data_IF_903542737999
#
_entry.id   IF_903542737999
#
_cell.length_a   1.000
_cell.length_b   1.000
_cell.length_c   1.000
_cell.angle_alpha   90.00
_cell.angle_beta   90.00
_cell.angle_gamma   90.00
#
_symmetry.space_group_name_H-M   'P 1'
#
loop_
_entity.id
_entity.type
_entity.pdbx_description
1 polymer ?
#
# COMPACT_ATOMS: atom_id res chain seq x y z
N UNK A 1 -11.58 8.14 -15.29
CA UNK A 1 -11.15 7.58 -13.72
C UNK A 1 -9.40 8.19 -13.29
N UNK A 2 -8.44 8.54 -14.56
CA UNK A 2 -7.50 8.92 -13.68
C UNK A 2 -8.16 10.58 -13.77
N UNK A 3 -8.33 11.52 -14.34
CA UNK A 3 -8.53 13.13 -14.31
C UNK A 3 -9.58 12.97 -12.98
N UNK A 4 -10.28 12.13 -12.40
CA UNK A 4 -11.10 12.37 -11.31
C UNK A 4 -9.84 11.96 -10.16
N UNK A 5 -9.19 11.01 -10.17
CA UNK A 5 -7.99 11.06 -9.31
C UNK A 5 -7.49 12.15 -9.10
N UNK A 6 -7.22 12.89 -10.46
CA UNK A 6 -6.18 14.35 -10.31
C UNK A 6 -6.93 15.21 -9.88
N UNK A 7 -8.16 15.67 -9.90
CA UNK A 7 -9.51 16.51 -9.46
C UNK A 7 -9.10 16.47 -7.91
N UNK A 8 -9.81 14.97 -7.54
CA UNK A 8 -9.79 14.87 -6.31
C UNK A 8 -8.29 14.83 -5.19
N UNK A 9 -7.45 14.83 -6.18
CA UNK A 9 -5.78 15.30 -5.17
C UNK A 9 -5.85 16.42 -5.36
N UNK A 10 -5.74 17.12 -6.47
CA UNK A 10 -6.12 19.02 -6.10
C UNK A 10 -6.71 19.64 -5.31
N UNK A 11 -8.36 19.12 -5.62
CA UNK A 11 -9.14 19.40 -4.45
C UNK A 11 -8.53 19.43 -3.06
N UNK A 12 -7.78 18.25 -2.70
CA UNK A 12 -7.77 17.85 -1.60
C UNK A 12 -6.34 18.85 -0.95
N UNK A 13 -6.03 18.81 -1.72
CA UNK A 13 -4.16 19.83 -1.52
C UNK A 13 -4.57 21.05 -1.16
N UNK A 14 -5.49 21.25 -2.33
CA UNK A 14 -6.03 22.88 -1.89
C UNK A 14 -6.41 23.04 -0.55
N UNK A 15 -6.95 22.29 0.03
CA UNK A 15 -7.70 22.10 1.80
C UNK A 15 -6.63 22.26 2.95
N UNK A 16 -5.53 20.96 2.12
CA UNK A 16 -3.86 21.20 2.86
C UNK A 16 -3.08 20.93 1.94
N UNK A 17 -2.19 21.44 1.65
CA UNK A 17 -0.72 21.54 0.99
C UNK A 17 -0.15 20.35 1.03
N UNK A 18 -0.08 19.61 2.76
CA UNK A 18 0.72 18.73 3.09
C UNK A 18 0.13 17.26 3.21
N UNK A 19 -1.53 16.94 2.42
CA UNK A 19 -2.27 16.15 2.41
C UNK A 19 -1.35 15.25 1.34
N UNK A 20 -1.49 14.01 1.83
CA UNK A 20 -0.81 12.68 0.97
C UNK A 20 -1.93 12.13 0.39
N UNK A 21 -1.97 11.82 -0.84
CA UNK A 21 -3.11 11.23 -1.29
C UNK A 21 -2.42 9.38 -1.90
N UNK A 22 -2.93 8.18 -1.36
CA UNK A 22 -2.69 7.08 -1.30
C UNK A 22 -4.22 6.68 -2.22
N UNK A 23 -3.59 5.55 -3.60
CA UNK A 23 -5.39 5.04 -4.22
C UNK A 23 -4.65 3.51 -3.87
N UNK A 24 -6.12 2.94 -3.79
CA UNK A 24 -6.07 1.07 -3.62
C UNK A 24 -6.41 1.11 -4.89
N UNK A 25 -4.85 0.47 -5.94
CA UNK A 25 -5.08 0.56 -7.09
C UNK A 25 -5.72 -1.00 -7.57
N UNK A 26 -6.16 -1.94 -6.41
CA UNK A 26 -6.81 -2.88 -6.91
C UNK A 26 -6.36 -4.13 -8.09
N UNK A 27 -7.44 -3.98 -9.22
CA UNK A 27 -6.53 -4.98 -9.95
C UNK A 27 -6.10 -4.28 -11.05
N UNK A 28 -6.40 -2.69 -11.18
CA UNK A 28 -6.17 -1.93 -12.18
C UNK A 28 -4.40 -1.49 -12.30
N UNK A 29 -3.79 -2.20 -11.66
CA UNK A 29 -2.18 -2.34 -11.88
C UNK A 29 -1.21 -1.86 -13.23
N UNK A 30 -1.71 -1.71 -14.43
CA UNK A 30 -1.27 -1.44 -15.24
C UNK A 30 -1.86 -0.08 -15.21
N UNK A 31 -2.73 0.90 -14.40
CA UNK A 31 -2.50 2.22 -14.90
C UNK A 31 -1.37 2.86 -14.15
N UNK A 32 -1.11 2.28 -13.29
CA UNK A 32 0.43 2.93 -12.71
C UNK A 32 1.39 3.04 -13.72
N UNK A 33 1.56 2.26 -15.08
CA UNK A 33 2.32 3.04 -16.15
C UNK A 33 2.35 4.80 -16.53
N UNK A 34 1.02 4.75 -15.95
CA UNK A 34 0.49 6.43 -16.42
C UNK A 34 1.19 7.66 -15.67
N UNK A 35 2.04 7.72 -16.05
CA UNK A 35 2.75 8.96 -15.65
C UNK A 35 1.96 10.18 -15.12
N UNK A 36 1.18 10.51 -15.49
CA UNK A 36 -0.24 11.57 -15.30
C UNK A 36 -1.04 10.96 -14.02
N UNK A 37 -1.58 9.63 -13.98
CA UNK A 37 -1.92 9.62 -12.79
C UNK A 37 -0.81 9.09 -11.70
N UNK A 38 0.74 8.94 -11.44
CA UNK A 38 1.56 9.30 -10.91
C UNK A 38 1.64 10.29 -10.53
N UNK A 39 1.90 11.28 -11.59
CA UNK A 39 1.95 12.58 -11.02
C UNK A 39 0.80 13.09 -9.95
N UNK A 40 -0.08 12.88 -9.75
CA UNK A 40 -1.36 13.01 -8.81
C UNK A 40 -1.76 12.26 -7.82
N UNK A 41 -0.87 10.92 -7.26
CA UNK A 41 -1.05 10.40 -6.20
C UNK A 41 0.82 10.43 -6.03
N UNK A 42 0.87 10.46 -4.50
CA UNK A 42 1.57 10.32 -3.32
C UNK A 42 1.86 8.59 -3.04
N UNK A 43 1.19 7.58 -3.08
CA UNK A 43 1.61 6.03 -3.20
C UNK A 43 0.14 5.56 -3.62
N UNK A 44 0.89 4.13 -3.49
CA UNK A 44 -0.24 2.85 -3.80
C UNK A 44 -0.45 2.51 -2.77
N UNK A 45 -1.73 1.62 -2.88
CA UNK A 45 -2.19 0.72 -2.04
C UNK A 45 -2.34 -0.77 -2.98
N UNK A 46 -1.40 -1.65 -2.81
CA UNK A 46 -2.09 -3.23 -3.08
C UNK A 46 -2.20 -3.82 -2.26
N UNK A 47 -4.26 -4.29 -2.31
CA UNK A 47 -4.79 -5.32 -1.22
C UNK A 47 -4.49 -7.06 -2.23
N UNK A 48 -4.64 -7.93 -1.11
CA UNK A 48 -4.64 -9.33 -2.06
C UNK A 48 -3.22 -9.26 -3.03
N UNK A 49 -2.24 -9.17 -2.42
CA UNK A 49 -1.01 -9.53 -3.37
C UNK A 49 -0.42 -10.38 -3.65
N UNK A 50 -1.20 -11.65 -2.50
CA UNK A 50 -1.28 -13.56 -2.93
C UNK A 50 -2.59 -13.72 -2.66
N UNK A 51 -3.53 -13.94 -2.62
CA UNK A 51 -4.81 -14.66 -2.09
C UNK A 51 -5.64 -13.50 -2.38
N UNK A 52 -7.10 -13.59 -2.87
CA UNK A 52 -8.07 -12.98 -2.90
C UNK A 52 -9.43 -14.01 -2.44
N UNK A 53 -10.20 -13.29 -1.58
CA UNK A 53 -11.34 -13.76 -0.98
C UNK A 53 -12.10 -15.09 -2.37
N UNK A 54 -12.02 -15.84 -2.03
CA UNK A 54 -12.81 -16.85 -2.83
C UNK A 54 -14.34 -17.64 -2.37
N UNK A 55 -14.85 -18.53 -3.13
CA UNK A 55 -16.28 -18.87 -3.00
C UNK A 55 -15.99 -19.92 -1.34
N UNK A 56 -14.41 -20.41 -1.74
CA UNK A 56 -14.46 -21.59 -0.69
C UNK A 56 -13.85 -21.36 0.73
N UNK A 57 -13.07 -19.86 0.88
CA UNK A 57 -12.05 -19.39 1.39
C UNK A 57 -10.62 -19.17 0.04
N UNK A 58 -9.74 -18.56 1.04
CA UNK A 58 -8.40 -17.40 0.30
C UNK A 58 -7.98 -18.43 -1.11
N UNK A 59 -8.46 -17.86 -2.28
CA UNK A 59 -7.90 -18.12 -3.32
C UNK A 59 -6.47 -17.63 -3.56
N UNK A 60 -5.18 -18.66 -3.83
CA UNK A 60 -4.67 -17.92 -4.24
C UNK A 60 -4.37 -17.09 -5.84
N UNK A 61 -3.62 -16.13 -5.63
CA UNK A 61 -3.45 -15.46 -7.02
C UNK A 61 -2.81 -16.21 -7.99
N UNK A 62 -3.33 -15.88 -8.82
CA UNK A 62 -2.21 -16.34 -10.37
C UNK A 62 -1.24 -16.23 -10.22
N UNK A 63 0.02 -17.04 -10.01
CA UNK A 63 1.49 -17.52 -10.18
C UNK A 63 1.89 -16.25 -11.38
N UNK A 64 1.10 -16.03 -12.60
CA UNK A 64 1.66 -15.13 -13.41
C UNK A 64 1.51 -13.95 -13.09
N UNK A 65 0.04 -13.34 -12.33
CA UNK A 65 -0.35 -12.26 -12.09
C UNK A 65 0.72 -11.53 -11.14
N UNK A 66 1.31 -12.14 -9.76
CA UNK A 66 2.22 -12.12 -9.30
C UNK A 66 3.72 -10.91 -9.69
N UNK A 67 4.50 -11.58 -10.96
CA UNK A 67 5.27 -11.02 -11.71
C UNK A 67 5.01 -9.58 -11.98
N UNK A 68 3.77 -9.79 -12.77
CA UNK A 68 3.13 -8.51 -13.54
C UNK A 68 2.92 -7.23 -12.48
N UNK A 69 2.50 -8.32 -11.29
CA UNK A 69 2.03 -6.96 -10.59
C UNK A 69 3.16 -6.52 -9.60
N UNK A 70 3.88 -7.15 -9.44
CA UNK A 70 5.43 -6.73 -8.59
C UNK A 70 6.44 -5.51 -9.41
N UNK A 71 5.84 -6.09 -10.63
CA UNK A 71 6.76 -5.19 -11.82
C UNK A 71 6.08 -3.72 -11.94
N UNK A 72 5.35 -3.70 -12.11
CA UNK A 72 4.13 -2.59 -11.89
C UNK A 72 4.08 -1.94 -10.55
N UNK A 73 4.39 -2.12 -9.80
CA UNK A 73 4.45 -1.82 -8.28
C UNK A 73 5.70 -1.38 -7.96
N UNK A 74 6.77 -1.81 -8.49
CA UNK A 74 8.13 -1.10 -8.35
C UNK A 74 8.10 -0.44 -9.86
N UNK A 75 7.99 -0.21 -11.03
CA UNK A 75 7.90 1.00 -11.73
C UNK A 75 7.07 2.32 -10.35
N UNK A 76 5.91 2.12 -9.91
CA UNK A 76 5.54 3.38 -9.30
C UNK A 76 6.75 3.85 -8.24
N UNK A 77 6.74 2.89 -7.41
CA UNK A 77 8.37 2.86 -6.52
C UNK A 77 9.41 3.70 -7.07
N UNK A 78 9.97 3.46 -8.38
CA UNK A 78 10.57 4.19 -8.83
C UNK A 78 10.23 5.50 -9.50
N UNK A 79 9.34 6.12 -9.50
CA UNK A 79 8.68 7.42 -9.70
C UNK A 79 8.92 8.20 -8.63
N UNK A 80 9.28 7.20 -7.20
CA UNK A 80 9.14 8.36 -5.81
C UNK A 80 7.75 8.40 -5.11
N UNK A 81 7.04 7.20 -5.81
CA UNK A 81 5.49 6.92 -5.24
C UNK A 81 5.75 5.80 -3.73
N UNK A 82 5.39 6.15 -2.65
CA UNK A 82 5.08 4.93 -1.49
C UNK A 82 4.42 4.10 -1.85
N UNK A 83 5.03 2.77 -1.77
CA UNK A 83 4.25 1.37 -2.36
C UNK A 83 3.79 0.90 -0.99
N UNK A 84 2.28 0.39 -0.97
CA UNK A 84 2.04 -0.13 0.59
C UNK A 84 1.20 -2.16 -0.61
N UNK A 85 1.64 -2.93 0.63
CA UNK A 85 1.60 -4.01 -0.06
C UNK A 85 0.61 -4.91 0.82
N UNK A 86 -0.82 -5.11 1.11
CA UNK A 86 -1.24 -5.86 1.66
C UNK A 86 -1.94 -6.98 1.51
N UNK A 87 -1.82 -7.99 2.33
CA UNK A 87 -2.15 -9.39 1.82
C UNK A 87 -3.57 -9.82 2.84
N UNK A 88 -3.89 -10.47 3.22
CA UNK A 88 -4.48 -11.33 4.17
C UNK A 88 -4.07 -12.89 4.64
N UNK A 89 -2.81 -13.08 5.17
CA UNK A 89 -2.34 -13.65 5.63
C UNK A 89 -2.15 -14.36 6.89
N UNK A 90 -2.18 -15.80 7.11
CA UNK A 90 -2.09 -16.60 8.45
C UNK A 90 -0.56 -15.93 8.89
N UNK A 91 -0.28 -16.17 10.46
CA UNK A 91 0.97 -15.62 11.19
C UNK A 91 2.30 -15.90 10.11
N UNK A 92 2.54 -17.45 9.29
CA UNK A 92 3.27 -17.69 8.39
C UNK A 92 3.52 -16.88 7.42
N UNK A 93 2.23 -16.78 6.38
CA UNK A 93 2.29 -15.85 5.30
C UNK A 93 2.48 -14.33 5.52
N UNK A 94 2.20 -13.95 6.99
CA UNK A 94 2.44 -12.77 6.90
C UNK A 94 3.98 -12.18 7.18
N UNK A 95 4.75 -12.83 7.50
CA UNK A 95 6.31 -12.64 7.65
C UNK A 95 6.71 -13.09 5.93
N UNK A 96 6.32 -14.01 5.84
CA UNK A 96 6.80 -14.07 3.97
C UNK A 96 6.69 -13.09 3.33
N UNK A 97 5.67 -12.57 3.91
CA UNK A 97 4.80 -10.87 3.10
C UNK A 97 5.92 -9.84 3.24
N UNK A 98 6.08 -9.37 4.16
CA UNK A 98 6.47 -8.32 4.89
C UNK A 98 8.46 -9.18 4.18
N UNK A 99 8.69 -9.73 4.42
CA UNK A 99 10.15 -9.96 4.05
C UNK A 99 10.47 -9.86 2.15
N UNK A 100 9.44 -10.38 1.94
CA UNK A 100 8.91 -9.76 0.04
C UNK A 100 9.04 -8.18 -0.04
N UNK A 101 7.79 -7.67 0.54
CA UNK A 101 7.85 -6.32 0.59
C UNK A 101 9.05 -5.26 0.69
N UNK A 102 9.88 -5.69 1.71
CA UNK A 102 11.07 -4.96 1.84
C UNK A 102 11.93 -5.10 0.83
N UNK A 103 12.11 -6.15 0.09
CA UNK A 103 13.07 -6.52 -0.58
C UNK A 103 12.87 -5.78 -2.00
N UNK A 104 11.57 -5.60 -1.91
CA UNK A 104 11.28 -4.43 -2.90
C UNK A 104 11.42 -3.06 -3.09
N UNK A 105 11.96 -2.49 -1.47
CA UNK A 105 11.30 -1.11 -0.91
C UNK A 105 9.79 -1.16 -0.17
N UNK A 106 9.15 -1.81 -0.60
CA UNK A 106 7.61 -1.71 0.00
C UNK A 106 7.23 -1.71 1.17
N UNK A 107 6.39 -1.45 1.70
CA UNK A 107 5.65 -1.62 3.36
C UNK A 107 4.91 -2.45 3.06
N UNK A 108 5.02 -3.04 3.96
CA UNK A 108 4.57 -4.17 4.18
C UNK A 108 2.90 -4.27 4.74
N UNK A 109 1.94 -4.59 4.74
CA UNK A 109 0.89 -4.01 6.22
C UNK A 109 -0.06 -5.44 5.66
N UNK A 110 0.41 -6.53 7.00
CA UNK A 110 -0.06 -7.40 6.88
C UNK A 110 -1.41 -7.44 7.49
N UNK A 111 -2.58 -8.27 6.37
CA UNK A 111 -4.10 -8.41 7.45
C UNK A 111 -4.31 -9.34 8.11
N UNK A 112 -4.58 -9.61 9.20
CA UNK A 112 -5.43 -8.24 9.88
C UNK A 112 -4.06 -7.89 11.03
N UNK A 113 -4.33 -6.27 10.30
CA UNK A 113 -3.03 -5.39 10.58
C UNK A 113 -2.92 -5.66 12.39
N UNK A 114 -3.63 -6.21 13.31
CA UNK A 114 -2.91 -6.45 14.87
C UNK A 114 -2.61 -7.16 15.09
N UNK A 115 -2.06 -8.54 14.11
CA UNK A 115 -1.32 -9.86 14.48
C UNK A 115 0.18 -9.91 14.17
N UNK A 116 0.92 -8.51 13.70
CA UNK A 116 2.76 -8.77 13.81
C UNK A 116 3.29 -7.51 13.80
N UNK A 117 3.10 -6.71 14.74
CA UNK A 117 4.45 -5.75 15.05
C UNK A 117 4.90 -5.22 13.82
N UNK A 118 4.44 -5.69 12.27
CA UNK A 118 5.41 -5.53 11.47
C UNK A 118 6.08 -4.17 10.70
N UNK A 119 5.59 -3.32 11.95
CA UNK A 119 6.56 -1.90 11.18
C UNK A 119 7.54 -1.75 11.22
N UNK A 120 8.27 -2.16 11.66
CA UNK A 120 10.12 -2.52 11.33
C UNK A 120 10.76 -3.57 10.37
N UNK A 121 11.78 -3.29 9.66
CA UNK A 121 12.32 -4.20 8.92
C UNK A 121 13.63 -4.97 9.73
N UNK A 122 13.32 -6.25 9.47
CA UNK A 122 14.34 -7.13 10.16
C UNK A 122 15.57 -6.60 10.18
N UNK A 123 16.28 -6.46 11.37
CA UNK A 123 17.96 -5.89 11.22
C UNK A 123 19.27 -6.12 10.10
N UNK A 124 18.65 -7.12 9.29
CA UNK A 124 19.52 -8.24 8.30
C UNK A 124 18.82 -6.90 7.06
N UNK A 125 18.39 -6.22 7.14
CA UNK A 125 18.07 -4.96 5.74
C UNK A 125 18.52 -3.62 6.11
N UNK A 126 19.39 -3.38 7.86
CA UNK A 126 20.41 -2.11 7.59
C UNK A 126 19.09 -1.09 7.98
N UNK A 127 19.68 0.01 8.41
CA UNK A 127 18.69 0.98 8.83
C UNK A 127 18.25 2.14 7.92
N UNK A 128 17.07 1.49 7.29
CA UNK A 128 16.08 2.18 6.30
C UNK A 128 15.41 2.21 6.83
N UNK A 129 15.10 1.92 8.40
CA UNK A 129 13.40 2.57 8.78
C UNK A 129 13.37 4.36 8.78
N UNK A 130 12.55 4.46 7.64
CA UNK A 130 12.18 5.92 7.20
C UNK A 130 11.77 6.89 8.44
N UNK A 131 12.45 7.92 8.57
CA UNK A 131 12.33 8.81 9.79
C UNK A 131 10.45 8.88 9.87
N UNK A 132 9.56 8.88 9.11
CA UNK A 132 8.29 8.53 9.74
C UNK A 132 7.93 7.86 10.84
N UNK A 133 8.63 6.77 10.91
CA UNK A 133 8.47 5.83 11.70
C UNK A 133 8.61 6.10 13.09
N UNK A 134 9.64 6.97 13.30
CA UNK A 134 9.85 7.70 14.83
C UNK A 134 9.12 8.75 15.19
N UNK A 135 8.60 8.97 14.44
CA UNK A 135 6.72 10.17 14.29
C UNK A 135 5.83 10.03 14.75
N UNK A 136 5.40 8.40 14.16
CA UNK A 136 4.61 7.39 14.62
C UNK A 136 4.38 6.49 15.71
N UNK A 137 5.70 5.85 16.33
CA UNK A 137 5.83 5.17 17.51
C UNK A 137 4.60 5.94 18.92
N UNK A 138 5.06 7.59 18.68
CA UNK A 138 4.51 8.06 19.77
C UNK A 138 2.43 8.47 20.00
N UNK A 139 2.56 8.74 18.63
CA UNK A 139 1.12 8.79 18.49
C UNK A 139 -0.10 7.67 17.90
N UNK A 140 0.61 6.74 17.55
CA UNK A 140 -1.02 5.66 17.99
C UNK A 140 -0.99 4.96 18.31
N UNK A 141 -0.08 4.82 19.81
CA UNK A 141 -0.41 3.71 21.02
C UNK A 141 -1.39 4.82 22.11
N UNK A 142 -2.30 5.67 22.16
CA UNK A 142 -2.69 6.32 23.13
C UNK A 142 -3.50 7.35 22.00
N UNK A 143 -4.46 7.22 21.53
CA UNK A 143 -5.89 7.76 21.25
C UNK A 143 -6.64 6.48 20.31
N UNK A 144 -7.92 6.44 20.94
CA UNK A 144 -9.30 5.88 20.29
C UNK A 144 -9.43 6.70 18.98
N UNK A 145 -9.89 6.38 18.15
CA UNK A 145 -10.54 7.42 17.10
C UNK A 145 -9.01 8.60 16.29
N UNK A 146 -8.09 8.04 15.69
CA UNK A 146 -7.21 8.95 14.35
C UNK A 146 -7.87 7.97 12.92
N UNK A 147 -9.32 8.79 12.28
CA UNK A 147 -8.92 7.91 11.04
C UNK A 147 -7.96 7.76 9.83
N UNK A 148 -7.64 7.05 9.80
CA UNK A 148 -6.34 6.93 8.59
C UNK A 148 -7.69 6.99 7.21
N UNK A 149 -8.03 8.04 6.65
CA UNK A 149 -9.19 8.31 5.78
C UNK A 149 -8.29 7.59 5.16
N UNK A 150 -8.98 5.97 4.51
CA UNK A 150 -8.47 5.58 2.71
C UNK A 150 -9.85 5.85 2.17
N UNK A 151 -9.83 6.42 0.96
CA UNK A 151 -10.64 7.11 -0.17
C UNK A 151 -10.54 5.17 -0.91
N UNK A 152 -11.58 4.55 -0.84
CA UNK A 152 -11.75 3.70 -1.41
C UNK A 152 -12.29 3.87 -2.78
N UNK A 153 -11.69 3.95 -3.86
CA UNK A 153 -13.09 4.70 -5.06
C UNK A 153 -13.98 3.49 -5.23
N UNK A 154 -14.07 2.58 -4.79
CA UNK A 154 -14.71 1.56 -4.87
C UNK A 154 -16.17 1.81 -4.47
N UNK A 155 -16.11 3.00 -3.71
CA UNK A 155 -17.68 3.35 -2.48
C UNK A 155 -17.95 3.99 -2.90
N UNK A 156 -17.58 4.65 -4.05
CA UNK A 156 -18.45 5.77 -5.23
C UNK A 156 -19.09 5.62 -6.52
N UNK A 157 -18.95 4.47 -6.91
CA UNK A 157 -19.88 3.89 -8.07
C UNK A 157 -20.66 2.61 -7.26
#
# INVERSE_FOLDING_TARGET
MIDLVCNVSNAVKAVDPKAKVYINIGGAVNLLYNDRLLGCIDGVLREELRSHPGPSGPEPQDPWETPAVLDTLAYSHSHGKTVLVGSRDRLKGARSLCVRAWSHGFIPVPQPAWTLGCSTPPRQFGAVAPQWLKATSKSIIRRPYTSIQYLSLFDIL
#
